data_IF_448256970356
#
_entry.id   IF_448256970356
#
_cell.length_a   1.000
_cell.length_b   1.000
_cell.length_c   1.000
_cell.angle_alpha   90.00
_cell.angle_beta   90.00
_cell.angle_gamma   90.00
#
_symmetry.space_group_name_H-M   'P 1'
#
loop_
_entity.id
_entity.type
_entity.pdbx_description
1 polymer ?
#
# COMPACT_ATOMS: atom_id res chain seq x y z
N UNK A 1 -18.46 -8.17 -7.95
CA UNK A 1 -17.63 -8.50 -9.21
C UNK A 1 -16.12 -7.62 -8.94
N UNK A 2 -14.81 -8.45 -8.67
CA UNK A 2 -13.78 -7.75 -8.18
C UNK A 2 -13.23 -6.23 -9.21
N UNK A 3 -12.89 -5.32 -8.41
CA UNK A 3 -12.23 -4.38 -9.37
C UNK A 3 -10.80 -4.42 -9.47
N UNK A 4 -10.38 -5.35 -10.42
CA UNK A 4 -9.25 -5.98 -10.83
C UNK A 4 -8.29 -4.51 -11.64
N UNK A 5 -8.93 -3.50 -11.98
CA UNK A 5 -8.00 -2.50 -12.20
C UNK A 5 -7.83 -1.11 -11.38
N UNK A 6 -8.22 -1.83 -9.94
CA UNK A 6 -8.23 -0.39 -8.98
C UNK A 6 -6.61 -0.06 -9.11
N UNK A 7 -6.10 1.15 -9.06
CA UNK A 7 -5.01 1.24 -8.96
C UNK A 7 -4.68 1.59 -7.67
N UNK A 8 -3.54 1.64 -6.76
CA UNK A 8 -3.51 2.37 -5.84
C UNK A 8 -1.82 3.06 -5.48
N UNK A 9 -2.50 3.93 -4.76
CA UNK A 9 -0.95 4.63 -4.73
C UNK A 9 -0.08 4.07 -3.45
N UNK A 10 1.22 3.70 -3.54
CA UNK A 10 1.94 3.48 -2.61
C UNK A 10 3.54 4.24 -2.49
N UNK A 11 4.07 4.78 -1.55
CA UNK A 11 5.11 5.71 -0.67
C UNK A 11 5.72 4.87 0.27
N UNK A 12 6.82 4.06 0.41
CA UNK A 12 7.91 3.15 1.11
C UNK A 12 9.04 4.03 1.73
N UNK A 13 8.75 4.11 2.52
CA UNK A 13 10.58 4.85 3.57
C UNK A 13 11.04 4.10 4.36
N UNK A 14 12.36 3.97 4.47
CA UNK A 14 13.19 3.41 5.68
C UNK A 14 13.93 4.34 6.25
N UNK A 15 13.56 4.36 7.83
CA UNK A 15 14.61 5.51 8.17
C UNK A 15 14.49 7.01 7.73
N UNK A 16 12.95 7.36 7.51
CA UNK A 16 12.98 8.81 7.00
C UNK A 16 13.29 8.71 5.36
N UNK A 17 14.11 7.75 4.67
CA UNK A 17 14.36 7.87 3.51
C UNK A 17 13.55 7.20 2.22
N UNK A 18 13.40 7.84 1.33
CA UNK A 18 11.70 7.37 0.18
C UNK A 18 12.96 6.77 -0.61
N UNK A 19 12.49 5.52 -0.12
CA UNK A 19 12.89 3.84 -1.42
C UNK A 19 12.07 3.80 -2.34
N UNK A 20 11.08 3.92 -2.09
CA UNK A 20 9.85 3.29 -3.53
C UNK A 20 8.69 4.67 -3.36
N UNK A 21 8.33 4.75 -4.44
CA UNK A 21 7.18 5.96 -4.79
C UNK A 21 6.47 5.63 -5.95
N UNK A 22 5.17 5.45 -6.26
CA UNK A 22 4.56 5.20 -7.84
C UNK A 22 2.96 4.28 -7.17
N UNK A 23 2.29 3.91 -8.82
CA UNK A 23 1.52 3.72 -8.58
C UNK A 23 1.24 1.91 -8.96
N UNK A 24 0.21 0.98 -7.90
CA UNK A 24 0.57 -0.06 -8.14
C UNK A 24 -0.75 -0.89 -8.52
N UNK A 25 -1.04 -2.14 -9.24
CA UNK A 25 -2.27 -2.97 -9.10
C UNK A 25 -2.00 -3.30 -7.20
N UNK A 26 -3.18 -3.84 -6.77
CA UNK A 26 -3.58 -4.73 -5.76
C UNK A 26 -2.35 -5.88 -5.47
N UNK A 27 -1.98 -6.70 -6.63
CA UNK A 27 -0.67 -7.77 -6.56
C UNK A 27 0.58 -7.24 -6.31
N UNK A 28 0.59 -6.04 -6.84
CA UNK A 28 2.17 -5.38 -6.66
C UNK A 28 2.21 -4.82 -5.19
N UNK A 29 1.22 -3.82 -4.74
CA UNK A 29 1.26 -3.62 -3.84
C UNK A 29 1.07 -4.40 -2.59
N UNK A 30 0.84 -5.17 -2.84
CA UNK A 30 0.66 -6.58 -1.63
C UNK A 30 2.09 -7.17 -1.63
N UNK A 31 2.90 -7.62 -2.87
CA UNK A 31 4.46 -7.86 -2.63
C UNK A 31 5.17 -6.86 -2.27
N UNK A 32 4.71 -5.11 -2.70
CA UNK A 32 5.77 -4.24 -2.17
C UNK A 32 5.34 -4.28 -0.21
N UNK A 33 4.25 -4.42 0.23
CA UNK A 33 4.45 -4.30 1.43
C UNK A 33 4.75 -5.83 2.07
N UNK A 34 4.65 -6.98 1.79
CA UNK A 34 5.25 -8.21 2.37
C UNK A 34 6.96 -8.24 2.25
N UNK A 35 7.61 -7.95 1.03
CA UNK A 35 8.87 -7.83 0.71
C UNK A 35 9.61 -6.48 1.79
N UNK A 36 8.92 -5.61 1.61
CA UNK A 36 9.51 -4.32 2.69
C UNK A 36 10.14 -5.07 3.82
N UNK A 37 8.70 -5.45 4.51
CA UNK A 37 8.71 -5.74 5.94
C UNK A 37 8.73 -7.20 6.44
N UNK A 38 10.14 -7.94 6.35
CA UNK A 38 9.80 -9.30 6.54
C UNK A 38 9.08 -10.10 8.06
N UNK A 39 8.85 -9.16 9.21
CA UNK A 39 8.45 -9.29 9.73
C UNK A 39 7.23 -9.19 9.78
N UNK A 40 6.14 -8.67 8.95
CA UNK A 40 4.74 -8.84 8.30
C UNK A 40 4.13 -9.64 8.73
N UNK A 41 4.70 -10.84 9.12
CA UNK A 41 3.58 -12.16 8.72
C UNK A 41 2.60 -12.09 9.59
N UNK A 42 2.40 -11.03 10.63
CA UNK A 42 1.06 -10.50 10.96
C UNK A 42 0.04 -10.12 10.37
N UNK A 43 0.76 -9.17 8.76
CA UNK A 43 -0.29 -8.27 7.86
C UNK A 43 -0.72 -9.43 6.47
N UNK A 44 -2.08 -9.65 6.92
CA UNK A 44 -3.18 -10.31 6.46
C UNK A 44 -3.51 -9.44 4.68
N UNK A 45 -4.09 -10.18 3.88
CA UNK A 45 -4.25 -9.32 2.77
C UNK A 45 -5.31 -8.48 3.07
N UNK A 46 -6.55 -8.84 4.11
CA UNK A 46 -7.17 -7.91 4.50
C UNK A 46 -6.94 -6.81 5.05
N UNK A 47 -6.00 -7.22 6.04
CA UNK A 47 -5.69 -5.65 6.66
C UNK A 47 -4.94 -4.34 5.58
N UNK A 48 -4.25 -4.74 4.53
CA UNK A 48 -3.74 -4.22 3.31
C UNK A 48 -4.85 -3.69 2.85
N UNK A 49 -6.17 -4.69 2.31
CA UNK A 49 -7.44 -4.34 1.36
C UNK A 49 -7.92 -3.07 2.71
N UNK A 50 -8.25 -3.14 4.04
CA UNK A 50 -8.85 -2.26 4.64
C UNK A 50 -8.31 -0.92 4.67
N UNK A 51 -6.67 -1.26 4.69
CA UNK A 51 -6.19 0.10 4.68
C UNK A 51 -6.02 1.15 3.46
N UNK A 52 -5.85 0.12 2.48
CA UNK A 52 -6.39 1.06 1.15
C UNK A 52 -7.60 1.40 0.56
N UNK A 53 -8.68 0.95 1.69
CA UNK A 53 -10.00 1.66 1.49
C UNK A 53 -10.14 2.53 2.79
N UNK A 54 -9.28 2.57 3.75
CA UNK A 54 -9.69 4.04 4.49
C UNK A 54 -8.77 4.70 3.60
N UNK A 55 -9.10 6.18 3.98
CA UNK A 55 -8.42 7.38 3.26
C UNK A 55 -6.99 7.14 3.22
N UNK A 56 -6.09 7.05 4.75
CA UNK A 56 -4.11 6.78 4.46
C UNK A 56 -4.19 5.52 5.29
N UNK A 57 -4.15 4.51 4.44
CA UNK A 57 -3.68 3.35 5.14
C UNK A 57 -2.08 3.42 5.29
N UNK A 58 -1.46 3.18 6.30
CA UNK A 58 -0.18 3.30 6.95
C UNK A 58 0.27 2.21 7.68
N UNK A 59 1.58 1.75 6.90
CA UNK A 59 2.33 0.38 7.50
C UNK A 59 3.31 1.04 8.54
N UNK A 60 3.62 0.71 9.41
CA UNK A 60 4.93 1.33 10.68
C UNK A 60 5.21 -0.03 11.21
N UNK A 61 6.97 0.08 10.58
CA UNK A 61 7.64 -1.06 11.66
C UNK A 61 8.88 -0.99 11.34
N UNK A 62 9.81 -1.33 12.54
CA UNK A 62 11.18 -1.26 12.44
C UNK A 62 11.97 0.13 11.46
N UNK A 63 11.48 1.41 11.18
CA UNK A 63 12.02 1.79 10.71
C UNK A 63 11.28 2.15 9.24
N UNK A 64 10.34 1.21 8.99
CA UNK A 64 9.73 1.30 8.15
C UNK A 64 8.74 1.96 7.92
N UNK A 65 8.25 2.55 6.60
CA UNK A 65 7.12 3.28 6.53
C UNK A 65 6.80 2.45 5.51
N UNK A 66 5.19 2.55 5.17
CA UNK A 66 4.83 2.65 3.84
C UNK A 66 3.24 3.63 3.88
N UNK A 67 3.16 4.13 3.21
CA UNK A 67 1.55 4.57 3.03
C UNK A 67 1.27 4.15 1.95
N UNK A 68 -0.10 3.94 2.03
CA UNK A 68 -1.09 3.55 0.68
C UNK A 68 -2.24 4.13 0.68
N UNK A 69 -3.04 3.97 -0.53
CA UNK A 69 -4.16 4.79 -0.79
C UNK A 69 -4.81 4.14 -2.12
N UNK A 70 -6.56 3.96 -2.48
CA UNK A 70 -6.72 3.41 -3.39
C UNK A 70 -6.79 4.64 -4.09
N UNK A 71 -6.46 5.36 -5.34
CA UNK A 71 -6.84 5.76 -6.06
C UNK A 71 -8.00 5.47 -6.92
N UNK A 72 -8.97 6.48 -6.04
CA UNK A 72 -10.60 6.92 -6.71
C UNK A 72 -10.34 7.61 -7.82
N UNK A 73 -10.69 7.25 -8.75
CA UNK A 73 -10.79 7.49 -10.43
C UNK A 73 -11.99 8.27 -9.51
N UNK A 74 -11.67 9.54 -9.50
CA UNK A 74 -13.07 10.37 -9.24
C UNK A 74 -12.80 11.22 -10.67
N UNK A 75 -14.03 10.89 -11.66
CA UNK A 75 -14.11 11.42 -12.84
C UNK A 75 -14.71 12.54 -12.53
N UNK A 76 -13.56 13.62 -12.90
CA UNK A 76 -13.75 15.04 -13.18
C UNK A 76 -13.17 15.33 -14.41
N UNK A 77 -14.92 15.16 -15.11
CA UNK A 77 -15.24 16.03 -16.41
C UNK A 77 -15.42 17.36 -16.06
#
# INVERSE_FOLDING_TARGET
MSDQSALYHASVYNHGIRIEDGVFTFPKLKAVILSTAPKTRKVTPGDILRAVTDRDGTFEMDGWRIKTSKISQTDRL
#
